data_IF_154227764091
#
_entry.id   IF_154227764091
#
_cell.length_a   1.000
_cell.length_b   1.000
_cell.length_c   1.000
_cell.angle_alpha   90.00
_cell.angle_beta   90.00
_cell.angle_gamma   90.00
#
_symmetry.space_group_name_H-M   'P 1'
#
loop_
_entity.id
_entity.type
_entity.pdbx_description
1 polymer ?
#
# COMPACT_ATOMS: atom_id res chain seq x y z
N UNK A 1 -20.35 -61.62 -21.35
CA UNK A 1 -19.11 -61.66 -22.35
C UNK A 1 -19.23 -60.31 -23.36
N UNK A 2 -17.95 -59.43 -23.35
CA UNK A 2 -17.71 -58.55 -24.55
C UNK A 2 -18.19 -56.93 -23.79
N UNK A 3 -16.84 -56.64 -22.96
CA UNK A 3 -16.39 -55.67 -23.19
C UNK A 3 -16.25 -55.06 -24.72
N UNK A 4 -16.39 -53.76 -25.11
CA UNK A 4 -15.86 -52.52 -25.91
C UNK A 4 -15.76 -51.20 -24.97
N UNK A 5 -14.78 -50.73 -25.46
CA UNK A 5 -13.90 -49.27 -24.72
C UNK A 5 -14.35 -48.81 -26.25
N UNK A 6 -14.57 -47.23 -26.26
CA UNK A 6 -13.52 -46.21 -26.55
C UNK A 6 -14.05 -44.79 -27.24
N UNK A 7 -13.98 -43.78 -26.54
CA UNK A 7 -13.74 -42.25 -26.28
C UNK A 7 -13.03 -41.68 -27.80
N UNK A 8 -13.10 -41.19 -28.78
CA UNK A 8 -12.16 -39.63 -29.13
C UNK A 8 -12.89 -38.92 -29.99
N UNK A 9 -12.61 -37.93 -29.09
CA UNK A 9 -12.70 -36.57 -29.04
C UNK A 9 -12.13 -36.19 -30.47
N UNK A 10 -12.63 -35.29 -31.27
CA UNK A 10 -11.39 -34.54 -32.55
C UNK A 10 -12.77 -33.29 -32.97
N UNK A 11 -12.64 -32.27 -31.25
CA UNK A 11 -12.74 -31.09 -31.60
C UNK A 11 -11.31 -30.27 -32.07
N UNK A 12 -11.54 -29.50 -33.73
CA UNK A 12 -10.65 -29.13 -34.80
C UNK A 12 -10.47 -27.85 -33.84
N UNK A 13 -9.34 -27.37 -33.84
CA UNK A 13 -8.39 -26.32 -33.86
C UNK A 13 -8.18 -25.72 -34.74
N UNK A 14 -9.11 -24.60 -35.24
CA UNK A 14 -9.04 -23.97 -36.78
C UNK A 14 -8.02 -22.92 -36.36
N UNK A 15 -6.95 -22.74 -36.41
CA UNK A 15 -5.77 -21.53 -36.35
C UNK A 15 -5.93 -20.55 -36.97
N UNK A 16 -6.51 -19.63 -37.19
CA UNK A 16 -6.21 -18.65 -38.05
C UNK A 16 -5.15 -18.09 -37.99
N UNK A 17 -4.33 -18.25 -38.73
CA UNK A 17 -2.98 -17.59 -39.08
C UNK A 17 -3.58 -15.91 -39.35
N UNK A 18 -2.84 -15.43 -38.84
CA UNK A 18 -3.00 -13.52 -39.41
C UNK A 18 -1.59 -12.78 -38.93
N UNK A 19 -0.77 -13.12 -40.72
CA UNK A 19 0.59 -12.05 -40.58
C UNK A 19 -0.31 -10.81 -41.60
N UNK A 20 -0.23 -9.67 -40.34
CA UNK A 20 -0.27 -8.20 -41.79
C UNK A 20 0.70 -7.67 -40.48
N UNK A 21 1.88 -7.13 -41.14
CA UNK A 21 2.60 -6.25 -41.65
C UNK A 21 2.69 -4.80 -41.10
N UNK A 22 3.59 -4.41 -40.57
CA UNK A 22 3.92 -3.01 -39.99
C UNK A 22 3.91 -2.41 -41.13
N UNK A 23 3.19 -1.22 -40.79
CA UNK A 23 3.50 -0.04 -41.66
C UNK A 23 3.54 1.46 -40.49
N UNK A 24 4.28 2.13 -40.93
CA UNK A 24 4.19 3.69 -39.19
C UNK A 24 2.73 4.55 -40.11
N UNK A 25 2.45 5.59 -38.59
CA UNK A 25 2.43 6.92 -38.86
C UNK A 25 1.14 6.88 -37.92
N UNK A 26 1.08 8.37 -36.93
CA UNK A 26 0.07 9.28 -37.07
C UNK A 26 -0.76 9.01 -35.41
N UNK A 27 -0.04 8.94 -34.36
CA UNK A 27 -0.46 9.71 -33.33
C UNK A 27 -2.26 10.90 -33.97
N UNK A 28 -2.81 10.29 -32.89
CA UNK A 28 -3.81 11.69 -32.64
C UNK A 28 -4.32 11.12 -30.85
N UNK A 29 -4.09 11.82 -30.14
CA UNK A 29 -4.46 12.14 -28.87
C UNK A 29 -6.33 11.75 -28.17
N UNK A 30 -6.60 10.91 -27.63
CA UNK A 30 -7.72 11.60 -26.41
C UNK A 30 -7.47 11.50 -25.13
N UNK A 31 -6.33 11.64 -24.66
CA UNK A 31 -6.73 11.60 -23.18
C UNK A 31 -7.92 12.28 -22.93
N UNK A 32 -8.39 12.00 -21.92
CA UNK A 32 -9.41 12.77 -21.03
C UNK A 32 -8.20 13.24 -20.17
N UNK A 33 -8.58 14.86 -20.14
CA UNK A 33 -7.88 15.32 -18.74
C UNK A 33 -8.39 15.16 -17.97
N UNK A 34 -8.03 14.50 -16.85
CA UNK A 34 -8.38 14.91 -15.49
C UNK A 34 -7.13 16.48 -14.47
N UNK A 35 -7.25 17.10 -15.91
CA UNK A 35 -6.17 17.90 -15.46
C UNK A 35 -6.42 19.06 -15.22
N UNK A 36 -7.92 19.82 -14.91
CA UNK A 36 -8.02 20.85 -14.78
C UNK A 36 -8.25 21.68 -13.31
N UNK A 37 -8.52 20.72 -12.25
CA UNK A 37 -8.21 21.08 -10.97
C UNK A 37 -7.04 21.84 -10.47
N UNK A 38 -5.76 21.99 -11.01
CA UNK A 38 -4.92 22.80 -10.45
C UNK A 38 -3.72 23.15 -11.15
N UNK A 39 -4.49 24.82 -11.50
CA UNK A 39 -3.43 25.56 -11.97
C UNK A 39 -3.78 27.03 -10.78
N UNK A 40 -2.51 27.74 -10.51
CA UNK A 40 -2.52 28.53 -9.65
C UNK A 40 -1.89 28.47 -8.19
N UNK A 41 -0.63 28.27 -7.84
CA UNK A 41 -0.44 29.12 -7.11
C UNK A 41 1.01 29.25 -7.24
N UNK A 42 1.74 29.82 -7.23
CA UNK A 42 3.10 30.58 -6.91
C UNK A 42 4.19 29.72 -6.43
N UNK A 43 5.10 29.69 -7.64
CA UNK A 43 6.65 29.45 -6.94
C UNK A 43 7.54 29.91 -5.77
N UNK A 44 7.24 28.88 -4.92
CA UNK A 44 8.27 28.63 -4.07
C UNK A 44 9.51 27.82 -4.06
N UNK A 45 10.84 27.84 -3.73
CA UNK A 45 12.21 26.86 -3.83
C UNK A 45 11.94 25.58 -3.85
N UNK A 46 11.97 24.77 -4.36
CA UNK A 46 12.56 23.31 -4.50
C UNK A 46 12.99 23.01 -3.75
N UNK A 47 12.98 22.68 -2.30
CA UNK A 47 14.50 22.30 -1.63
C UNK A 47 14.59 20.62 -2.15
N UNK A 48 15.16 21.03 -2.75
CA UNK A 48 16.16 19.54 -3.11
C UNK A 48 17.09 18.99 -2.24
N UNK A 49 16.86 18.71 -0.98
CA UNK A 49 17.73 18.09 -0.48
C UNK A 49 17.62 16.27 0.14
N UNK A 50 17.75 15.24 -0.44
CA UNK A 50 17.55 13.74 -0.30
C UNK A 50 18.23 13.67 1.22
N UNK A 51 17.95 14.84 1.80
CA UNK A 51 18.26 14.06 4.05
C UNK A 51 17.03 13.45 4.17
N UNK A 52 16.75 12.49 4.48
CA UNK A 52 15.86 11.45 4.94
C UNK A 52 15.87 12.32 6.43
N UNK A 53 14.98 13.34 6.52
CA UNK A 53 14.34 14.41 7.54
C UNK A 53 13.93 13.40 8.42
N UNK A 54 14.43 12.91 9.48
CA UNK A 54 14.45 12.79 10.89
C UNK A 54 13.12 12.87 11.05
N UNK A 55 12.24 12.22 11.11
CA UNK A 55 10.83 13.35 11.94
C UNK A 55 10.75 13.31 13.25
N UNK A 56 11.55 14.85 13.74
CA UNK A 56 11.33 15.27 15.16
C UNK A 56 10.42 15.48 15.21
N UNK A 57 9.55 15.81 14.64
CA UNK A 57 8.12 16.86 15.00
C UNK A 57 7.25 16.28 14.42
N UNK A 58 6.20 15.93 15.39
CA UNK A 58 5.15 15.06 15.48
C UNK A 58 3.80 16.53 15.28
N UNK A 59 4.40 17.64 14.83
CA UNK A 59 3.11 18.43 15.04
C UNK A 59 2.66 18.45 13.50
N UNK A 60 1.36 17.61 13.44
CA UNK A 60 1.01 17.13 12.11
C UNK A 60 -0.36 18.23 12.19
N UNK A 61 -0.68 19.35 13.03
CA UNK A 61 -1.44 20.41 13.28
C UNK A 61 -1.62 21.46 12.04
N UNK A 62 0.37 21.44 11.43
CA UNK A 62 0.08 22.49 10.06
C UNK A 62 -0.09 22.15 9.05
N UNK A 63 -0.87 20.61 8.53
CA UNK A 63 -1.49 19.85 7.50
C UNK A 63 -2.65 20.58 7.71
N UNK A 64 -3.41 20.57 9.00
CA UNK A 64 -4.77 20.52 9.10
C UNK A 64 -4.97 22.39 8.20
N UNK A 65 -4.42 23.67 8.82
CA UNK A 65 -3.93 24.68 8.04
C UNK A 65 -3.52 24.85 6.33
N UNK A 66 -3.24 23.57 5.77
CA UNK A 66 -2.35 23.66 4.33
C UNK A 66 -3.63 23.32 3.41
N UNK A 67 -3.68 24.30 2.74
CA UNK A 67 -4.42 24.07 1.29
C UNK A 67 -4.25 23.12 0.43
N UNK A 68 -3.75 22.42 0.26
CA UNK A 68 -2.69 21.13 -0.37
C UNK A 68 -3.37 20.30 -0.09
N UNK A 69 -3.40 19.80 1.34
CA UNK A 69 -4.12 18.58 2.18
C UNK A 69 -5.58 18.74 1.51
N UNK A 70 -6.05 17.56 1.15
CA UNK A 70 -6.97 17.15 0.70
C UNK A 70 -8.03 17.36 2.06
N UNK A 71 -9.49 17.83 1.78
CA UNK A 71 -10.32 18.15 3.06
C UNK A 71 -10.51 16.06 3.85
N UNK A 72 -10.28 15.58 3.10
CA UNK A 72 -10.94 13.99 3.51
C UNK A 72 -10.08 13.66 4.83
N UNK A 73 -8.71 14.24 4.22
CA UNK A 73 -7.58 13.62 5.04
C UNK A 73 -7.56 14.12 6.24
N UNK A 74 -7.80 16.22 6.29
CA UNK A 74 -7.95 16.53 7.57
C UNK A 74 -9.48 15.94 8.52
N UNK A 75 -10.31 15.73 7.96
CA UNK A 75 -11.60 15.01 8.58
C UNK A 75 -11.14 13.62 8.86
N UNK A 76 -10.61 13.18 8.49
CA UNK A 76 -10.02 11.82 9.16
C UNK A 76 -8.94 12.00 10.48
N UNK A 77 -8.52 12.60 10.29
CA UNK A 77 -7.16 13.14 11.42
C UNK A 77 -7.69 13.90 12.76
N UNK A 78 -8.68 15.25 12.21
CA UNK A 78 -9.87 15.49 13.40
C UNK A 78 -10.82 14.28 14.17
N UNK A 79 -10.83 13.40 13.39
CA UNK A 79 -12.10 12.28 13.63
C UNK A 79 -13.36 13.65 13.50
N UNK A 80 -13.24 14.06 12.55
CA UNK A 80 -15.25 14.93 11.75
C UNK A 80 -15.86 13.54 11.31
N UNK A 81 -16.80 14.05 11.03
CA UNK A 81 -17.49 12.97 9.89
C UNK A 81 -16.99 12.95 8.83
N UNK A 82 -17.00 11.71 8.42
CA UNK A 82 -16.14 11.35 7.29
C UNK A 82 -16.65 10.06 6.72
N UNK A 83 -16.54 9.70 4.91
CA UNK A 83 -17.26 8.65 4.65
C UNK A 83 -16.31 8.03 3.72
N UNK A 84 -16.59 6.89 3.75
CA UNK A 84 -15.32 5.86 3.65
C UNK A 84 -14.98 6.01 2.15
N UNK A 85 -16.42 6.01 0.82
CA UNK A 85 -15.56 6.16 -0.22
C UNK A 85 -15.49 6.96 -0.96
N UNK A 86 -15.02 8.28 0.24
CA UNK A 86 -14.09 8.91 -0.45
C UNK A 86 -12.90 9.18 0.36
N UNK A 87 -12.46 7.86 0.52
CA UNK A 87 -11.02 7.69 1.48
C UNK A 87 -10.05 6.86 0.65
N UNK A 88 -10.59 6.54 -0.32
CA UNK A 88 -9.95 5.50 -1.31
C UNK A 88 -8.51 6.59 -1.79
N UNK A 89 -8.53 7.38 -2.59
CA UNK A 89 -7.83 8.34 -2.79
C UNK A 89 -6.51 8.62 -1.74
N UNK A 90 -6.92 8.41 -0.65
CA UNK A 90 -5.63 8.59 0.33
C UNK A 90 -4.61 7.51 0.26
N UNK A 91 -5.12 5.95 -0.02
CA UNK A 91 -4.10 5.34 -0.36
C UNK A 91 -2.85 5.58 -1.06
N UNK A 92 -3.26 6.41 -2.08
CA UNK A 92 -2.41 6.61 -3.17
C UNK A 92 -1.41 7.44 -2.72
N UNK A 93 -1.98 8.47 -1.56
CA UNK A 93 -0.95 9.20 -0.98
C UNK A 93 -0.07 8.62 0.16
N UNK A 94 0.15 7.57 -0.20
CA UNK A 94 1.34 7.10 0.82
C UNK A 94 2.38 7.14 -0.19
N UNK A 95 2.64 7.41 -1.65
CA UNK A 95 3.48 7.00 -2.06
C UNK A 95 4.20 8.61 -2.75
N UNK A 96 3.18 9.59 -2.34
CA UNK A 96 3.33 11.24 -3.05
C UNK A 96 4.26 11.75 -2.96
N UNK A 97 4.95 12.49 -4.36
CA UNK A 97 6.01 12.69 -4.44
C UNK A 97 6.43 13.95 -3.15
N UNK A 98 5.03 14.41 -2.82
CA UNK A 98 5.88 15.63 -1.73
C UNK A 98 5.95 14.45 -0.23
N UNK A 99 7.21 14.46 -0.15
CA UNK A 99 7.79 13.90 1.43
C UNK A 99 7.71 14.78 2.68
N UNK A 100 7.00 15.81 2.25
CA UNK A 100 7.09 16.90 3.67
C UNK A 100 5.32 15.96 4.12
N UNK A 101 4.69 15.82 3.35
CA UNK A 101 3.41 15.16 3.67
C UNK A 101 2.76 13.97 3.77
N UNK A 102 3.83 13.22 3.42
CA UNK A 102 3.65 11.72 3.79
C UNK A 102 3.58 11.14 4.73
N UNK A 103 4.51 11.65 6.17
CA UNK A 103 4.18 11.24 7.37
C UNK A 103 2.72 11.54 8.13
N UNK A 104 2.47 12.79 7.49
CA UNK A 104 0.93 13.11 7.80
C UNK A 104 -0.30 11.66 7.06
N UNK A 105 -0.16 11.83 5.67
CA UNK A 105 -1.25 10.65 5.42
C UNK A 105 -0.82 9.30 5.86
N UNK A 106 0.24 8.74 6.15
CA UNK A 106 0.74 7.46 7.20
C UNK A 106 -0.07 7.32 8.09
N UNK A 107 -0.33 8.61 9.03
CA UNK A 107 -1.03 8.93 10.21
C UNK A 107 -2.52 8.49 9.55
N UNK A 108 -2.70 9.40 8.79
CA UNK A 108 -4.65 9.66 8.43
C UNK A 108 -4.74 8.36 8.22
N UNK A 109 -4.03 7.34 6.80
CA UNK A 109 -3.77 5.86 6.52
C UNK A 109 -4.53 4.91 7.72
N UNK A 110 -3.48 5.60 8.73
CA UNK A 110 -3.42 4.36 10.04
C UNK A 110 -4.47 4.50 10.69
N UNK A 111 -5.50 5.74 10.79
CA UNK A 111 -6.45 5.97 11.35
C UNK A 111 -7.70 5.48 10.55
N UNK A 112 -7.48 5.38 8.92
CA UNK A 112 -8.94 4.45 8.81
C UNK A 112 -9.29 2.70 8.96
N UNK A 113 -7.99 2.75 9.62
CA UNK A 113 -8.27 1.13 9.64
C UNK A 113 -9.34 0.75 10.82
N UNK A 114 -9.94 1.74 11.63
CA UNK A 114 -11.16 1.51 12.51
C UNK A 114 -12.33 1.65 11.94
N UNK A 115 -12.42 2.22 10.89
CA UNK A 115 -13.73 2.30 9.86
C UNK A 115 -13.63 1.58 8.29
N UNK A 116 -12.24 0.81 8.28
CA UNK A 116 -12.64 -0.02 6.77
C UNK A 116 -13.56 -1.25 6.94
N UNK A 117 -14.48 -0.99 5.81
CA UNK A 117 -15.33 -1.95 5.56
C UNK A 117 -14.68 -2.94 4.24
N UNK A 118 -15.60 -4.14 3.74
CA UNK A 118 -15.19 -4.77 2.98
C UNK A 118 -14.57 -4.17 1.87
N UNK A 119 -14.55 -3.48 0.80
CA UNK A 119 -14.16 -2.98 -0.29
C UNK A 119 -12.85 -2.27 0.17
N UNK A 120 -13.13 -1.00 0.80
CA UNK A 120 -11.86 -0.56 1.34
C UNK A 120 -10.67 -1.22 2.12
N UNK A 121 -11.02 -2.24 3.07
CA UNK A 121 -10.21 -3.12 3.29
C UNK A 121 -9.11 -3.36 2.93
N UNK A 122 -9.91 -4.08 1.41
CA UNK A 122 -9.15 -4.84 0.37
C UNK A 122 -8.38 -3.65 -0.43
N UNK A 123 -8.61 -2.82 -1.03
CA UNK A 123 -7.89 -1.29 -0.73
C UNK A 123 -6.70 -1.25 -0.20
N UNK A 124 -6.86 -1.18 1.25
CA UNK A 124 -5.91 -0.51 2.34
C UNK A 124 -5.17 -1.76 2.59
N UNK A 125 -5.35 -2.98 2.47
CA UNK A 125 -4.41 -4.41 2.63
C UNK A 125 -3.31 -4.27 1.42
N UNK A 126 -4.09 -3.86 0.07
CA UNK A 126 -2.81 -4.46 -1.20
C UNK A 126 -2.11 -2.89 -1.34
N UNK A 127 -2.76 -1.52 -0.88
CA UNK A 127 -1.36 -1.08 -0.92
C UNK A 127 -0.58 -0.41 0.54
N UNK A 128 -1.45 -0.88 1.40
CA UNK A 128 -0.56 -0.92 2.82
C UNK A 128 0.37 -2.08 2.61
N UNK A 129 0.20 -2.89 2.09
CA UNK A 129 1.01 -4.20 2.08
C UNK A 129 2.66 -3.86 0.80
N UNK A 130 1.89 -2.95 -0.11
CA UNK A 130 3.10 -2.37 -1.45
C UNK A 130 3.84 -1.24 -0.92
N UNK A 131 3.11 -0.33 0.00
CA UNK A 131 4.31 0.42 0.90
C UNK A 131 4.95 0.25 1.66
N UNK A 132 4.62 -0.45 2.39
CA UNK A 132 5.90 -1.08 3.55
C UNK A 132 6.81 -2.09 2.85
N UNK A 133 6.35 -2.93 1.75
CA UNK A 133 7.62 -3.81 0.71
C UNK A 133 8.30 -2.86 0.05
N UNK A 134 7.99 -1.50 -0.32
CA UNK A 134 8.35 -0.86 -1.18
C UNK A 134 9.53 0.29 -0.71
N UNK A 135 8.58 0.51 0.49
CA UNK A 135 9.21 1.71 1.60
C UNK A 135 9.83 1.53 2.98
N UNK A 136 10.20 0.48 2.55
CA UNK A 136 10.71 -0.29 4.05
C UNK A 136 11.29 0.36 5.05
N UNK A 137 12.36 1.05 4.87
CA UNK A 137 13.04 2.27 5.33
C UNK A 137 12.34 3.37 5.91
N UNK A 138 11.82 3.94 4.93
CA UNK A 138 10.58 4.66 5.65
C UNK A 138 9.87 4.65 6.34
N UNK A 139 9.13 3.69 6.22
CA UNK A 139 8.29 2.93 7.00
C UNK A 139 8.87 2.74 8.39
N UNK A 140 10.30 2.04 8.78
CA UNK A 140 10.58 1.73 10.14
C UNK A 140 11.04 2.76 10.69
N UNK A 141 11.05 4.40 9.85
CA UNK A 141 11.58 5.01 10.33
C UNK A 141 10.71 6.01 11.15
N UNK A 142 9.64 5.87 10.44
CA UNK A 142 8.55 6.57 11.59
C UNK A 142 8.07 6.01 12.78
N UNK A 143 8.74 5.02 13.65
CA UNK A 143 8.75 5.06 14.44
C UNK A 143 9.99 4.60 15.60
N UNK A 144 10.75 5.40 14.81
CA UNK A 144 11.88 5.50 15.75
C UNK A 144 11.60 6.67 16.81
N UNK A 145 10.68 7.54 16.77
CA UNK A 145 10.33 8.29 17.72
C UNK A 145 9.04 7.89 18.43
N UNK A 146 8.82 7.56 19.23
CA UNK A 146 6.92 6.94 20.11
C UNK A 146 6.52 8.19 20.38
N UNK A 147 6.32 9.35 19.74
CA UNK A 147 5.70 10.71 19.88
C UNK A 147 5.02 10.84 18.58
N UNK A 148 5.26 10.32 17.47
CA UNK A 148 4.93 10.44 15.95
C UNK A 148 3.72 9.41 15.90
N UNK A 149 4.32 7.70 16.44
CA UNK A 149 3.81 6.73 16.11
C UNK A 149 3.83 5.79 17.17
N UNK A 150 3.12 5.34 17.36
CA UNK A 150 2.74 4.38 18.62
C UNK A 150 3.24 3.08 18.29
N UNK A 151 3.73 1.93 19.08
CA UNK A 151 3.01 0.42 19.31
C UNK A 151 2.19 -0.11 18.69
N UNK A 152 0.62 0.89 18.94
CA UNK A 152 -0.67 -0.07 18.56
C UNK A 152 -0.48 0.69 17.28
N UNK A 153 0.55 1.83 16.36
CA UNK A 153 -0.03 1.96 15.13
C UNK A 153 1.06 0.92 14.34
N UNK A 154 1.87 0.22 15.16
CA UNK A 154 2.73 -0.59 14.72
C UNK A 154 2.09 -2.13 14.24
N UNK A 155 0.98 -2.07 15.33
CA UNK A 155 0.57 -3.35 15.27
C UNK A 155 -1.07 -3.17 14.07
N UNK A 156 -1.88 -1.69 14.36
CA UNK A 156 -2.06 -1.38 13.04
C UNK A 156 -2.32 -1.66 11.55
N UNK A 157 -0.76 -1.63 11.65
CA UNK A 157 -0.09 -1.59 10.07
C UNK A 157 -0.02 -3.22 9.88
N UNK A 158 0.63 -3.97 11.00
CA UNK A 158 0.92 -5.29 10.90
C UNK A 158 -1.04 -5.79 10.42
N UNK A 159 -2.14 -5.58 10.95
CA UNK A 159 -3.06 -6.01 10.46
C UNK A 159 -4.21 -5.75 9.42
N UNK A 160 -3.43 -4.08 9.16
CA UNK A 160 -3.20 -3.92 7.61
C UNK A 160 -3.15 -4.47 6.42
N UNK A 161 -2.10 -5.13 6.86
CA UNK A 161 -1.39 -5.60 5.86
C UNK A 161 -1.68 -7.56 5.58
N UNK A 162 -1.84 -8.22 7.28
CA UNK A 162 -3.15 -9.27 7.46
C UNK A 162 -4.48 -9.34 6.55
N UNK A 163 -5.05 -7.91 6.11
CA UNK A 163 -6.12 -8.06 5.07
C UNK A 163 -5.83 -8.54 3.63
N UNK A 164 -4.92 -8.36 3.20
CA UNK A 164 -4.82 -8.65 1.95
C UNK A 164 -4.01 -10.16 1.89
N UNK A 165 -3.37 -10.75 3.00
CA UNK A 165 -2.96 -12.04 3.38
C UNK A 165 -3.52 -12.79 3.66
N UNK A 166 -4.85 -12.64 4.14
CA UNK A 166 -5.99 -13.13 4.38
C UNK A 166 -7.09 -13.70 3.28
N UNK A 167 -6.78 -12.81 2.26
CA UNK A 167 -7.75 -12.68 0.52
C UNK A 167 -6.79 -14.01 0.24
N UNK A 168 -5.33 -14.13 -0.09
CA UNK A 168 -4.43 -14.89 -0.59
C UNK A 168 -5.08 -16.09 0.01
N UNK A 169 -4.63 -16.34 1.10
CA UNK A 169 -4.68 -17.20 2.03
C UNK A 169 -5.83 -18.01 1.30
N UNK A 170 -7.42 -17.36 1.57
CA UNK A 170 -8.05 -18.10 1.04
C UNK A 170 -8.46 -18.31 0.12
N UNK A 171 -7.89 -18.15 -0.95
CA UNK A 171 -7.39 -18.80 -2.85
C UNK A 171 -6.39 -19.38 -2.92
N UNK A 172 -5.39 -19.19 -2.40
CA UNK A 172 -4.17 -20.13 -2.31
C UNK A 172 -3.27 -20.49 -0.65
N UNK A 173 -3.31 -21.31 -0.86
CA UNK A 173 -2.67 -21.93 0.63
C UNK A 173 -0.99 -22.07 0.15
N UNK A 174 0.00 -21.01 0.30
CA UNK A 174 1.10 -21.17 0.76
C UNK A 174 1.75 -20.59 2.13
N UNK A 175 2.34 -21.52 2.93
CA UNK A 175 2.60 -21.36 3.91
C UNK A 175 3.93 -20.68 4.32
N UNK A 176 4.56 -20.19 3.01
CA UNK A 176 5.56 -19.65 3.35
C UNK A 176 5.69 -18.18 2.70
N UNK A 177 4.25 -17.78 2.69
CA UNK A 177 3.84 -16.33 2.11
C UNK A 177 4.30 -15.29 2.92
N UNK A 178 4.19 -15.72 4.15
CA UNK A 178 4.97 -14.47 5.31
C UNK A 178 6.05 -14.42 5.47
N UNK A 179 7.14 -15.39 5.26
CA UNK A 179 8.61 -15.89 5.86
C UNK A 179 9.14 -15.22 4.27
N UNK A 180 8.53 -15.09 2.81
CA UNK A 180 8.85 -14.60 1.59
C UNK A 180 8.69 -13.22 1.81
N UNK A 181 7.75 -12.72 2.19
CA UNK A 181 7.70 -11.24 2.51
C UNK A 181 8.35 -10.29 3.73
N UNK A 182 8.69 -10.88 4.58
CA UNK A 182 9.96 -10.95 5.58
C UNK A 182 11.21 -10.86 5.07
N UNK A 183 11.86 -11.37 4.47
CA UNK A 183 12.91 -11.82 3.86
C UNK A 183 13.33 -10.82 2.71
N UNK A 184 12.27 -10.02 2.43
CA UNK A 184 11.87 -9.28 1.07
C UNK A 184 12.29 -7.30 2.18
N UNK A 185 11.86 -7.76 3.13
CA UNK A 185 11.35 -6.42 4.51
C UNK A 185 13.30 -6.27 4.64
N UNK A 186 13.51 -7.48 5.03
CA UNK A 186 15.08 -7.54 5.56
C UNK A 186 15.96 -7.28 4.61
N UNK A 187 15.50 -7.57 3.17
CA UNK A 187 16.66 -7.45 2.58
C UNK A 187 16.60 -5.67 1.81
N UNK A 188 15.67 -5.09 1.97
CA UNK A 188 14.93 -3.26 1.97
C UNK A 188 15.77 -2.87 3.06
N UNK A 189 16.29 -3.53 4.06
CA UNK A 189 16.56 -2.86 5.33
C UNK A 189 18.27 -3.30 6.00
N UNK A 190 18.76 -3.37 4.68
CA UNK A 190 20.20 -4.23 5.35
C UNK A 190 21.19 -2.67 5.96
N UNK A 191 20.85 -1.84 5.42
CA UNK A 191 21.24 -0.61 5.70
C UNK A 191 20.24 0.22 6.70
N UNK A 192 20.03 -0.54 7.17
CA UNK A 192 18.92 0.17 8.50
C UNK A 192 19.63 1.09 9.77
N UNK A 193 19.32 2.04 10.28
CA UNK A 193 19.98 1.86 11.67
C UNK A 193 19.79 0.80 12.52
N UNK A 194 20.10 0.53 14.05
CA UNK A 194 19.68 0.10 15.02
C UNK A 194 18.32 -0.57 15.46
N UNK A 195 18.00 1.10 15.97
CA UNK A 195 16.47 1.13 15.77
C UNK A 195 15.72 0.60 15.13
N UNK A 196 15.59 1.22 13.89
CA UNK A 196 14.99 0.51 12.73
C UNK A 196 15.17 -0.86 12.45
N UNK A 197 16.03 -1.68 12.54
CA UNK A 197 16.22 -2.88 12.16
C UNK A 197 15.61 -3.48 13.30
N UNK A 198 15.54 -2.68 14.72
CA UNK A 198 14.89 -3.70 15.87
C UNK A 198 13.29 -3.12 15.94
N UNK A 199 12.76 -2.02 15.52
CA UNK A 199 11.42 -2.04 14.77
C UNK A 199 10.80 -3.07 14.56
N UNK A 200 12.00 -2.89 13.18
CA UNK A 200 11.13 -4.27 11.98
C UNK A 200 11.59 -5.82 12.68
N UNK A 201 12.08 -5.82 13.19
CA UNK A 201 12.18 -7.52 13.50
C UNK A 201 10.76 -7.29 14.70
N UNK A 202 10.62 -6.23 15.38
CA UNK A 202 8.77 -6.21 15.94
C UNK A 202 8.15 -6.63 15.36
N UNK A 203 7.80 -5.50 14.32
CA UNK A 203 6.73 -5.76 13.01
C UNK A 203 6.99 -7.14 12.52
N UNK A 204 7.77 -7.95 12.00
CA UNK A 204 7.91 -9.21 11.79
C UNK A 204 7.51 -9.95 13.04
N UNK A 205 7.98 -10.11 13.76
CA UNK A 205 6.91 -10.49 14.60
C UNK A 205 5.86 -11.16 15.27
N UNK A 206 5.23 -9.86 15.04
CA UNK A 206 3.57 -9.35 15.20
C UNK A 206 2.87 -10.15 14.07
N UNK A 207 3.73 -9.49 12.40
CA UNK A 207 3.30 -10.54 11.61
C UNK A 207 3.02 -11.99 11.28
N UNK A 208 3.97 -12.57 11.87
CA UNK A 208 4.12 -14.10 12.16
C UNK A 208 3.18 -14.86 13.24
N UNK A 209 3.10 -13.93 14.29
CA UNK A 209 2.16 -14.31 15.13
C UNK A 209 1.10 -13.99 14.75
N UNK A 210 0.39 -12.75 14.16
CA UNK A 210 -1.06 -12.90 13.52
C UNK A 210 -0.93 -13.96 12.30
N UNK A 211 0.22 -14.10 11.76
CA UNK A 211 -0.36 -15.42 10.22
C UNK A 211 -0.62 -17.16 10.79
N UNK A 212 -0.01 -17.44 11.75
CA UNK A 212 -0.08 -18.29 12.82
C UNK A 212 -1.29 -18.17 12.96
N UNK A 213 -1.71 -17.40 13.98
CA UNK A 213 -3.43 -17.47 14.39
C UNK A 213 -4.20 -17.54 12.93
N UNK A 214 -4.16 -17.07 11.91
CA UNK A 214 -5.42 -17.22 11.06
C UNK A 214 -4.74 -18.68 10.16
N UNK A 215 -3.61 -19.00 10.58
CA UNK A 215 -3.67 -20.60 9.89
C UNK A 215 -3.94 -21.47 10.27
N UNK A 216 -4.86 -21.08 12.09
CA UNK A 216 -5.42 -22.15 12.77
C UNK A 216 -7.09 -22.04 12.93
N UNK A 217 -7.07 -21.25 11.80
CA UNK A 217 -8.97 -20.72 11.31
C UNK A 217 -8.87 -21.01 10.12
N UNK A 218 -7.81 -21.59 8.98
CA UNK A 218 -8.32 -22.32 7.51
C UNK A 218 -7.66 -23.46 7.48
#
# INVERSE_FOLDING_TARGET
>A
MNWKIIFIMLIGLTACKNKTEKSPIKEVEKIISLDSLYSEVNNKPVLNTESTTKITDCNFDKFISDNRISKIAKDIYLDNNWKLDNAMGLLDSLTTKNKYSRPFYFKVVTLTYQKSDGAFSEGLGYEGKKYVKNNTKEFVSYFNSEKCFTEDDLTIWVNIIMLEFSLIANNEFDKNLIENYIEILNKNCLDCTENQKKTLKKFNSILRVKWNELLKHI
#
